data_IF_236406083717
#
_entry.id   IF_236406083717
#
_cell.length_a   1.000
_cell.length_b   1.000
_cell.length_c   1.000
_cell.angle_alpha   90.00
_cell.angle_beta   90.00
_cell.angle_gamma   90.00
#
_symmetry.space_group_name_H-M   'P 1'
#
loop_
_entity.id
_entity.type
_entity.pdbx_description
1 polymer ?
#
# COMPACT_ATOMS: atom_id res chain seq x y z
N UNK A 1 0.46 -32.04 -19.92
CA UNK A 1 -0.80 -31.32 -19.48
C UNK A 1 -1.07 -29.61 -19.89
N UNK A 2 -1.78 -29.78 -20.11
CA UNK A 2 -2.22 -28.40 -21.54
C UNK A 2 -2.67 -27.49 -20.47
N UNK A 3 -1.58 -26.07 -20.52
CA UNK A 3 -2.24 -25.12 -19.87
C UNK A 3 -3.17 -24.09 -20.49
N UNK A 4 -4.29 -24.08 -20.62
CA UNK A 4 -5.34 -23.30 -21.20
C UNK A 4 -5.70 -22.16 -20.31
N UNK A 5 -4.86 -20.83 -20.45
CA UNK A 5 -5.46 -19.24 -19.72
C UNK A 5 -5.93 -18.96 -21.15
N UNK A 6 -7.46 -18.50 -20.33
CA UNK A 6 -8.69 -18.00 -21.00
C UNK A 6 -9.21 -17.40 -20.17
N UNK A 7 -8.71 -16.20 -19.83
CA UNK A 7 -10.08 -15.25 -19.98
C UNK A 7 -9.68 -13.84 -19.94
N UNK A 8 -10.91 -13.74 -21.15
CA UNK A 8 -11.03 -11.99 -21.54
C UNK A 8 -12.03 -11.24 -20.41
N UNK A 9 -11.85 -10.28 -20.01
CA UNK A 9 -12.38 -9.38 -19.07
C UNK A 9 -12.79 -7.87 -20.23
N UNK A 10 -13.30 -7.75 -20.81
CA UNK A 10 -13.56 -6.23 -21.74
C UNK A 10 -14.29 -5.43 -20.35
N UNK A 11 -14.06 -4.08 -20.08
CA UNK A 11 -14.63 -3.52 -19.35
C UNK A 11 -14.69 -2.05 -20.36
N UNK A 12 -16.26 -1.73 -20.19
CA UNK A 12 -16.38 -0.67 -21.38
C UNK A 12 -16.15 0.80 -20.93
N UNK A 13 -15.67 1.02 -22.38
CA UNK A 13 -15.55 2.85 -21.94
C UNK A 13 -16.68 3.21 -21.86
N UNK A 14 -16.57 4.35 -20.62
CA UNK A 14 -17.54 5.44 -20.53
C UNK A 14 -16.91 6.74 -21.12
N UNK A 15 -17.70 7.59 -22.19
CA UNK A 15 -17.70 8.29 -22.89
C UNK A 15 -18.23 9.74 -21.49
N UNK A 16 -16.63 10.87 -21.60
CA UNK A 16 -17.24 12.02 -21.30
C UNK A 16 -16.68 13.04 -22.78
N UNK A 17 -17.99 13.45 -22.76
CA UNK A 17 -18.39 14.71 -23.67
C UNK A 17 -17.13 15.93 -23.25
N UNK A 18 -16.66 16.33 -23.78
CA UNK A 18 -16.08 17.80 -23.82
C UNK A 18 -16.74 18.78 -24.83
N UNK A 19 -17.61 19.84 -24.12
CA UNK A 19 -17.94 20.78 -24.98
C UNK A 19 -16.93 21.51 -25.47
N UNK A 20 -17.26 21.95 -27.18
CA UNK A 20 -16.90 22.89 -27.64
C UNK A 20 -17.77 24.28 -27.00
N UNK A 21 -16.81 25.37 -27.17
CA UNK A 21 -17.02 26.78 -26.92
C UNK A 21 -16.12 27.38 -27.55
N UNK A 22 -17.15 28.28 -28.89
CA UNK A 22 -16.43 28.99 -29.63
C UNK A 22 -16.81 30.39 -29.05
N UNK A 23 -15.79 31.39 -28.88
CA UNK A 23 -15.50 32.54 -28.98
C UNK A 23 -14.32 33.21 -29.88
N UNK A 24 -14.36 33.31 -31.04
CA UNK A 24 -14.45 34.91 -31.71
C UNK A 24 -13.64 36.10 -31.26
N UNK A 25 -13.22 36.74 -32.50
CA UNK A 25 -12.17 37.94 -32.89
C UNK A 25 -11.95 39.05 -31.86
N UNK A 26 -11.16 39.35 -31.68
CA UNK A 26 -11.12 40.77 -31.10
C UNK A 26 -9.88 41.80 -31.36
N UNK A 27 -9.50 42.41 -32.18
CA UNK A 27 -8.71 43.37 -32.00
C UNK A 27 -7.15 43.96 -31.73
N UNK A 28 -6.75 44.75 -32.84
CA UNK A 28 -5.39 45.10 -32.71
C UNK A 28 -5.19 46.39 -31.74
N UNK A 29 -4.12 46.32 -31.29
CA UNK A 29 -3.88 47.30 -30.28
C UNK A 29 -2.18 47.55 -30.09
N UNK A 30 -1.75 48.40 -30.56
CA UNK A 30 -0.39 49.24 -30.55
C UNK A 30 0.82 48.69 -29.38
N UNK A 31 1.94 48.55 -30.04
CA UNK A 31 2.80 48.16 -29.87
C UNK A 31 3.62 49.65 -29.18
N UNK A 32 3.71 48.98 -27.70
CA UNK A 32 4.43 49.71 -26.99
C UNK A 32 5.37 49.02 -26.35
N UNK A 33 6.69 49.38 -26.74
CA UNK A 33 7.91 48.63 -25.93
C UNK A 33 7.79 49.62 -24.78
N UNK A 34 7.43 48.68 -23.42
CA UNK A 34 8.18 48.63 -22.13
C UNK A 34 8.84 47.54 -22.05
N UNK A 35 10.29 48.31 -21.73
CA UNK A 35 11.24 48.14 -21.23
C UNK A 35 11.50 47.59 -19.99
N UNK A 36 10.36 46.99 -19.12
CA UNK A 36 10.35 46.67 -17.56
C UNK A 36 9.86 45.04 -17.59
N UNK A 37 9.62 44.94 -18.71
CA UNK A 37 9.09 43.14 -18.44
C UNK A 37 10.45 42.10 -18.43
N UNK A 38 11.22 42.45 -19.08
CA UNK A 38 12.69 41.69 -19.33
C UNK A 38 13.55 41.17 -17.83
N UNK A 39 12.51 41.08 -16.54
CA UNK A 39 13.50 40.80 -15.47
C UNK A 39 12.61 39.74 -14.21
N UNK A 40 11.48 38.78 -15.11
CA UNK A 40 11.27 38.03 -14.62
C UNK A 40 11.96 36.56 -15.55
N UNK A 41 13.00 37.14 -15.32
CA UNK A 41 13.80 35.34 -15.85
C UNK A 41 13.04 34.19 -14.82
N UNK A 42 12.35 33.34 -14.97
CA UNK A 42 11.57 32.20 -14.72
C UNK A 42 12.71 31.57 -13.61
N UNK A 43 12.36 31.82 -12.62
CA UNK A 43 12.67 31.01 -11.41
C UNK A 43 12.97 29.68 -11.12
N UNK A 44 12.11 29.16 -12.15
CA UNK A 44 12.10 27.89 -12.57
C UNK A 44 12.96 26.64 -13.45
N UNK A 45 12.20 25.84 -13.78
CA UNK A 45 13.36 25.02 -14.94
C UNK A 45 12.30 24.88 -16.33
N UNK A 46 12.80 24.77 -16.85
CA UNK A 46 12.32 24.42 -18.64
C UNK A 46 11.74 23.13 -18.45
N UNK A 47 10.53 22.48 -19.57
CA UNK A 47 9.85 20.87 -19.48
C UNK A 47 11.27 20.17 -20.48
N UNK A 48 12.03 21.15 -21.40
CA UNK A 48 13.19 20.44 -22.03
C UNK A 48 14.21 19.58 -21.22
N UNK A 49 14.57 20.45 -19.86
CA UNK A 49 15.09 20.27 -18.99
C UNK A 49 14.97 19.30 -18.28
N UNK A 50 13.45 18.82 -17.97
CA UNK A 50 13.10 18.38 -17.04
C UNK A 50 13.09 16.65 -17.78
N UNK A 51 12.58 16.69 -18.81
CA UNK A 51 12.85 15.39 -19.62
C UNK A 51 14.24 15.07 -19.99
N UNK A 52 14.66 16.02 -19.94
CA UNK A 52 16.72 15.14 -19.71
C UNK A 52 17.03 14.59 -18.43
N UNK A 53 16.53 15.57 -17.23
CA UNK A 53 16.72 14.80 -16.07
C UNK A 53 16.06 13.45 -15.51
N UNK A 54 15.00 13.36 -16.36
CA UNK A 54 14.19 12.03 -16.34
C UNK A 54 14.62 10.91 -16.68
N UNK A 55 15.80 11.63 -18.58
CA UNK A 55 16.48 10.58 -19.07
C UNK A 55 17.51 9.80 -18.26
N UNK A 56 18.53 11.45 -17.54
CA UNK A 56 19.46 11.14 -17.12
C UNK A 56 19.10 10.05 -15.53
N UNK A 57 18.43 10.56 -15.10
CA UNK A 57 18.22 9.73 -13.44
C UNK A 57 17.47 7.86 -14.58
N UNK A 58 17.12 7.60 -15.50
CA UNK A 58 16.61 6.57 -16.05
C UNK A 58 18.28 5.47 -16.42
N UNK A 59 19.40 6.74 -16.74
CA UNK A 59 20.27 6.53 -17.67
C UNK A 59 21.43 5.82 -16.37
N UNK A 60 20.98 6.73 -15.20
CA UNK A 60 22.00 6.16 -13.93
C UNK A 60 21.62 5.00 -13.47
N UNK A 61 20.31 4.38 -13.63
CA UNK A 61 19.79 3.38 -13.31
C UNK A 61 19.82 2.06 -13.68
N UNK A 62 20.08 2.29 -15.41
CA UNK A 62 20.86 1.58 -16.12
C UNK A 62 22.18 1.23 -16.04
N UNK A 63 22.89 2.19 -15.77
CA UNK A 63 24.66 1.85 -15.55
C UNK A 63 24.68 1.47 -14.04
N UNK A 64 24.35 1.54 -13.65
CA UNK A 64 24.01 1.39 -12.17
C UNK A 64 24.91 2.32 -11.07
N UNK A 65 24.47 3.38 -11.37
CA UNK A 65 25.69 4.66 -10.99
C UNK A 65 24.57 5.23 -9.79
N UNK A 66 24.83 4.59 -8.86
CA UNK A 66 24.05 5.55 -7.66
C UNK A 66 24.72 6.67 -6.94
N UNK A 67 25.61 6.95 -7.46
CA UNK A 67 26.12 8.78 -7.57
C UNK A 67 25.37 9.40 -8.18
N UNK A 68 25.51 9.00 -9.54
CA UNK A 68 24.37 9.67 -10.43
C UNK A 68 22.64 10.04 -10.12
N UNK A 69 22.08 8.53 -9.69
CA UNK A 69 21.22 8.38 -9.23
C UNK A 69 20.35 9.58 -7.88
N UNK A 70 21.59 9.22 -6.77
CA UNK A 70 21.25 9.92 -5.79
C UNK A 70 21.80 11.84 -5.97
N UNK A 71 22.15 12.14 -6.54
CA UNK A 71 22.66 13.34 -7.60
C UNK A 71 21.36 14.06 -7.80
N UNK A 72 20.50 12.80 -9.00
CA UNK A 72 19.24 13.08 -9.60
C UNK A 72 18.44 13.30 -8.63
N UNK A 73 18.21 13.01 -7.49
CA UNK A 73 17.42 12.99 -6.36
C UNK A 73 17.04 14.52 -5.69
N UNK A 74 16.25 14.62 -4.66
CA UNK A 74 15.68 16.20 -4.44
C UNK A 74 17.12 15.79 -2.93
N UNK A 75 16.80 16.60 -2.68
CA UNK A 75 17.71 17.09 -1.15
C UNK A 75 16.73 16.09 0.03
N UNK A 76 15.60 16.40 0.11
CA UNK A 76 14.75 15.58 1.15
C UNK A 76 15.28 14.33 0.84
N UNK A 77 14.99 14.20 -0.54
CA UNK A 77 15.37 12.44 -0.61
C UNK A 77 16.59 11.83 -0.62
N UNK A 78 17.67 12.56 -0.69
CA UNK A 78 18.95 11.92 -0.57
C UNK A 78 19.25 11.69 1.11
N UNK A 79 18.40 12.49 1.64
CA UNK A 79 18.70 12.39 3.41
C UNK A 79 17.79 10.71 3.71
N UNK A 80 17.07 10.64 3.28
CA UNK A 80 16.41 9.11 3.67
C UNK A 80 17.28 8.04 2.62
N UNK A 81 17.55 8.20 1.89
CA UNK A 81 18.33 7.54 1.09
C UNK A 81 19.70 7.02 1.08
N UNK A 82 20.49 6.28 1.56
CA UNK A 82 22.39 5.97 1.76
C UNK A 82 22.37 5.82 0.03
N UNK A 83 24.12 5.73 0.55
CA UNK A 83 24.62 5.06 -1.02
C UNK A 83 24.22 3.96 -1.18
N UNK A 84 24.84 3.19 -0.07
CA UNK A 84 24.59 1.79 0.25
C UNK A 84 23.45 0.94 -0.36
N UNK A 85 22.09 1.71 0.10
CA UNK A 85 21.05 1.51 -0.18
C UNK A 85 20.76 1.62 -1.11
N UNK A 86 21.09 2.49 -2.14
CA UNK A 86 20.81 2.80 -3.67
C UNK A 86 21.61 1.75 -4.30
N UNK A 87 22.77 1.68 -4.23
CA UNK A 87 23.77 0.23 -4.59
C UNK A 87 22.53 -0.78 -4.53
N UNK A 88 22.23 -1.16 -3.26
CA UNK A 88 21.47 -2.42 -3.26
C UNK A 88 20.12 -2.37 -4.34
N UNK A 89 19.50 -1.76 -4.06
CA UNK A 89 18.22 -0.85 -5.24
C UNK A 89 18.37 -1.48 -6.17
N UNK A 90 19.84 -0.36 -7.26
CA UNK A 90 20.05 -0.84 -8.36
C UNK A 90 20.49 -2.05 -9.18
N UNK A 91 21.34 -2.86 -7.87
CA UNK A 91 21.29 -3.96 -8.32
C UNK A 91 20.18 -5.01 -8.67
N UNK A 92 19.36 -4.68 -7.38
CA UNK A 92 17.87 -5.58 -7.50
C UNK A 92 17.36 -5.14 -8.81
N UNK A 93 17.11 -3.84 -9.29
CA UNK A 93 16.62 -3.70 -10.36
C UNK A 93 17.18 -4.17 -11.60
N UNK A 94 18.45 -3.86 -11.87
CA UNK A 94 19.24 -4.54 -12.80
C UNK A 94 19.03 -6.30 -13.07
N UNK A 95 19.14 -7.25 -11.53
CA UNK A 95 18.48 -8.68 -11.53
C UNK A 95 17.10 -8.93 -12.10
N UNK A 96 15.84 -8.02 -12.20
CA UNK A 96 14.81 -8.20 -11.87
C UNK A 96 14.06 -7.81 -13.34
N UNK A 97 14.89 -6.76 -14.29
CA UNK A 97 14.22 -6.07 -15.08
C UNK A 97 15.49 -5.81 -16.00
N UNK A 98 16.65 -5.84 -15.88
CA UNK A 98 17.98 -5.82 -16.73
C UNK A 98 17.73 -4.01 -16.92
N UNK A 99 18.04 -4.11 -18.31
CA UNK A 99 18.04 -2.61 -19.58
C UNK A 99 16.56 -2.09 -19.03
N UNK A 100 16.41 -0.97 -18.96
CA UNK A 100 15.28 -0.70 -19.13
C UNK A 100 15.03 0.47 -20.29
N UNK A 101 13.75 0.52 -20.75
CA UNK A 101 13.86 1.76 -21.66
C UNK A 101 13.16 2.56 -21.92
N UNK A 102 13.04 4.07 -21.94
CA UNK A 102 11.74 4.58 -22.13
C UNK A 102 11.32 4.98 -23.10
N UNK A 103 9.87 4.44 -23.37
CA UNK A 103 8.77 4.75 -24.78
C UNK A 103 8.45 5.73 -24.73
N UNK A 104 7.97 6.62 -23.48
CA UNK A 104 7.11 7.98 -23.39
C UNK A 104 8.13 8.57 -22.25
N UNK A 105 7.49 9.96 -22.13
CA UNK A 105 7.22 11.17 -21.21
C UNK A 105 6.40 11.63 -21.57
N UNK A 106 5.24 11.46 -20.45
CA UNK A 106 4.48 12.50 -20.29
C UNK A 106 4.56 13.51 -18.89
N UNK A 107 4.33 14.40 -19.24
CA UNK A 107 4.06 15.72 -18.20
C UNK A 107 2.57 15.65 -17.89
N UNK A 108 2.10 15.51 -16.65
CA UNK A 108 0.99 15.21 -16.53
C UNK A 108 0.68 16.68 -15.66
N UNK A 109 1.86 17.18 -14.90
CA UNK A 109 1.40 18.80 -14.28
C UNK A 109 3.06 19.56 -14.50
N UNK A 110 3.23 20.69 -14.64
CA UNK A 110 3.80 21.49 -15.01
C UNK A 110 3.77 23.22 -14.33
N UNK A 111 4.35 23.48 -13.30
CA UNK A 111 4.28 24.73 -12.47
C UNK A 111 5.60 25.68 -12.58
N UNK A 112 6.46 25.19 -13.27
CA UNK A 112 8.01 25.66 -13.48
C UNK A 112 8.95 25.51 -12.44
N UNK A 113 8.33 25.26 -11.00
CA UNK A 113 9.41 24.88 -10.30
C UNK A 113 9.03 23.45 -9.71
N UNK A 114 8.08 23.10 -9.94
CA UNK A 114 7.34 21.52 -9.99
C UNK A 114 6.55 20.87 -10.71
N UNK A 115 6.71 19.62 -11.36
CA UNK A 115 5.97 18.80 -11.88
C UNK A 115 5.90 17.43 -11.88
N UNK A 116 5.17 16.85 -12.50
CA UNK A 116 4.66 15.39 -12.29
C UNK A 116 4.93 14.70 -13.62
N UNK A 117 5.58 13.67 -13.66
CA UNK A 117 5.86 12.99 -14.76
C UNK A 117 5.75 11.73 -15.00
N UNK A 118 5.01 10.79 -15.64
CA UNK A 118 5.28 9.93 -15.83
C UNK A 118 5.89 9.24 -17.42
N UNK A 119 6.71 8.15 -16.59
CA UNK A 119 7.10 7.63 -17.63
C UNK A 119 6.66 5.98 -17.97
N UNK A 120 6.74 5.54 -19.59
CA UNK A 120 6.40 4.36 -20.00
C UNK A 120 7.84 3.52 -20.18
N UNK A 121 7.98 2.44 -20.45
CA UNK A 121 8.79 2.08 -20.31
C UNK A 121 8.59 0.25 -20.80
N UNK A 122 7.58 -0.03 -21.47
CA UNK A 122 7.03 -1.42 -22.35
C UNK A 122 7.11 -2.58 -20.88
N UNK A 123 7.21 -2.49 -19.91
CA UNK A 123 7.30 -3.30 -18.90
C UNK A 123 6.14 -3.09 -18.38
N UNK A 124 5.25 -4.35 -18.42
CA UNK A 124 3.76 -4.34 -17.82
C UNK A 124 4.27 -3.93 -16.53
N UNK A 125 5.04 -4.50 -15.65
CA UNK A 125 4.97 -4.65 -14.09
C UNK A 125 5.10 -3.11 -13.95
N UNK A 126 6.22 -3.03 -14.30
CA UNK A 126 6.49 -0.96 -13.85
C UNK A 126 5.27 -0.06 -14.43
N UNK A 127 5.21 -0.43 -15.71
CA UNK A 127 4.12 0.63 -16.03
C UNK A 127 2.82 0.52 -15.40
N UNK A 128 2.48 -0.95 -14.85
CA UNK A 128 1.46 -1.09 -14.02
C UNK A 128 1.26 -0.88 -12.57
N UNK A 129 2.51 -0.31 -11.77
CA UNK A 129 3.51 0.25 -10.42
C UNK A 129 3.37 1.50 -10.42
N UNK A 130 3.50 2.06 -11.82
CA UNK A 130 2.70 3.53 -11.46
C UNK A 130 1.35 3.91 -11.41
N UNK A 131 1.05 4.06 -9.60
CA UNK A 131 -0.28 4.75 -9.80
C UNK A 131 -0.26 5.51 -10.21
N UNK A 132 -1.63 6.01 -11.16
CA UNK A 132 -2.23 7.27 -12.25
C UNK A 132 -1.29 8.45 -11.63
N UNK A 133 -0.87 8.92 -10.82
CA UNK A 133 0.20 10.17 -9.87
C UNK A 133 0.97 10.03 -10.82
N UNK A 134 1.77 9.28 -11.57
CA UNK A 134 3.15 9.87 -11.57
C UNK A 134 4.71 10.35 -10.80
N UNK A 135 5.49 10.40 -11.33
CA UNK A 135 6.42 10.67 -10.24
C UNK A 135 6.87 12.75 -10.15
N UNK A 136 6.96 12.76 -9.08
CA UNK A 136 6.73 14.33 -8.65
C UNK A 136 8.12 14.48 -9.19
N UNK A 137 8.30 15.80 -9.82
CA UNK A 137 9.88 16.42 -10.11
C UNK A 137 10.06 17.83 -9.14
N UNK A 138 10.94 18.20 -8.67
CA UNK A 138 11.00 19.92 -8.19
C UNK A 138 12.61 20.32 -8.75
N UNK A 139 12.54 21.67 -8.97
CA UNK A 139 13.34 22.50 -9.38
C UNK A 139 14.59 23.32 -8.00
N UNK A 140 15.10 22.31 -7.66
CA UNK A 140 16.36 23.00 -6.78
C UNK A 140 17.75 22.91 -7.16
N UNK A 141 18.23 24.04 -6.88
CA UNK A 141 19.80 24.06 -7.43
C UNK A 141 19.63 24.29 -8.66
N UNK A 142 19.23 24.55 -9.27
CA UNK A 142 19.25 24.96 -11.30
C UNK A 142 18.94 23.57 -11.67
N UNK A 143 18.37 22.37 -11.42
CA UNK A 143 18.52 21.60 -11.81
C UNK A 143 16.71 20.79 -11.47
N UNK A 144 16.29 19.99 -12.40
CA UNK A 144 15.39 18.90 -11.97
C UNK A 144 15.79 17.70 -11.28
N UNK A 145 14.94 17.39 -10.11
CA UNK A 145 15.66 16.01 -9.37
C UNK A 145 14.32 15.93 -9.02
N UNK A 146 14.12 14.28 -8.87
CA UNK A 146 13.55 13.46 -8.58
C UNK A 146 12.53 13.47 -7.11
N UNK A 147 12.19 13.90 -6.70
CA UNK A 147 11.25 13.71 -5.43
C UNK A 147 10.21 12.79 -4.38
N UNK A 148 10.18 11.65 -5.47
CA UNK A 148 9.37 10.67 -5.34
C UNK A 148 9.51 9.28 -4.30
N UNK A 149 10.71 10.22 -3.34
CA UNK A 149 11.17 9.02 -2.26
C UNK A 149 10.61 8.70 -1.53
N UNK A 150 9.35 9.34 -1.32
CA UNK A 150 8.64 9.08 0.10
C UNK A 150 7.22 8.04 -0.59
N UNK A 151 6.89 8.07 -1.83
CA UNK A 151 6.17 6.89 -2.18
C UNK A 151 6.26 5.22 -2.53
N UNK A 152 7.89 4.99 -2.01
CA UNK A 152 7.93 3.93 -2.00
C UNK A 152 8.25 3.05 -0.53
N UNK A 153 7.69 3.94 0.39
CA UNK A 153 7.01 3.89 1.80
C UNK A 153 5.52 3.87 2.10
N UNK A 154 4.74 4.69 1.08
CA UNK A 154 3.77 5.36 1.46
C UNK A 154 2.35 4.50 0.82
N UNK A 155 2.85 3.48 -0.01
CA UNK A 155 1.67 2.40 -0.10
C UNK A 155 0.97 1.69 0.95
N UNK A 156 1.28 1.93 2.26
CA UNK A 156 0.63 1.58 3.68
C UNK A 156 0.26 2.81 4.28
N UNK A 157 0.81 4.32 3.69
CA UNK A 157 0.27 5.33 4.84
C UNK A 157 -0.22 6.58 3.96
N UNK A 158 -0.67 6.47 3.14
CA UNK A 158 -1.58 7.99 2.28
C UNK A 158 -3.08 7.51 3.46
N UNK A 159 -2.95 7.38 4.82
CA UNK A 159 -3.77 8.05 5.91
C UNK A 159 -2.96 9.32 5.98
N UNK A 160 -3.77 10.59 4.99
CA UNK A 160 -3.37 12.13 4.75
C UNK A 160 -3.72 12.08 6.71
N UNK A 161 -3.09 13.01 7.40
CA UNK A 161 -3.49 13.60 8.31
C UNK A 161 -4.80 14.52 8.22
N UNK A 162 -5.82 14.09 7.84
CA UNK A 162 -7.23 13.92 7.86
C UNK A 162 -7.34 14.22 9.49
N UNK A 163 -7.29 15.52 10.11
CA UNK A 163 -7.11 15.87 11.37
C UNK A 163 -8.71 14.56 11.69
N UNK A 164 -8.67 13.82 12.78
CA UNK A 164 -8.95 12.39 13.06
C UNK A 164 -10.63 12.73 13.09
N UNK A 165 -11.12 12.44 12.13
CA UNK A 165 -12.56 12.90 11.82
C UNK A 165 -13.07 12.34 13.81
N UNK A 166 -13.57 13.26 13.90
CA UNK A 166 -14.22 13.44 15.37
C UNK A 166 -15.45 12.62 15.99
N UNK A 167 -16.34 11.97 14.94
CA UNK A 167 -17.09 11.14 14.37
C UNK A 167 -16.72 9.89 13.86
N UNK A 168 -14.81 9.37 14.02
CA UNK A 168 -14.61 8.50 13.69
C UNK A 168 -14.58 7.85 14.79
N UNK A 169 -15.81 6.84 14.67
CA UNK A 169 -16.05 6.31 16.27
C UNK A 169 -15.15 5.04 16.51
N UNK A 170 -14.12 5.13 17.14
CA UNK A 170 -13.03 4.55 17.32
C UNK A 170 -13.64 2.97 17.73
N UNK A 171 -13.45 2.12 16.77
CA UNK A 171 -14.41 0.68 16.63
C UNK A 171 -14.31 0.57 18.25
N UNK A 172 -15.57 -0.13 18.91
CA UNK A 172 -15.92 -0.13 19.99
C UNK A 172 -14.97 -1.79 20.50
N UNK A 173 -13.76 -1.48 21.29
CA UNK A 173 -13.41 -3.00 22.08
C UNK A 173 -14.06 -3.77 22.61
N UNK A 174 -14.49 -4.85 21.83
CA UNK A 174 -15.07 -5.64 22.27
C UNK A 174 -14.34 -6.74 23.01
N UNK A 175 -15.10 -7.24 24.07
CA UNK A 175 -14.19 -8.16 24.79
C UNK A 175 -14.50 -9.88 24.32
N UNK A 176 -13.71 -10.31 24.89
CA UNK A 176 -13.90 -11.97 24.75
C UNK A 176 -15.21 -12.52 24.65
N UNK A 177 -15.83 -13.08 23.72
CA UNK A 177 -16.82 -13.79 23.75
C UNK A 177 -18.60 -13.01 23.24
N UNK A 178 -17.73 -11.74 22.90
CA UNK A 178 -18.73 -10.81 22.45
C UNK A 178 -18.84 -10.73 20.71
N UNK A 179 -20.02 -10.93 20.60
CA UNK A 179 -20.03 -11.32 18.84
C UNK A 179 -20.30 -9.81 17.98
N UNK A 180 -19.56 -9.77 17.15
CA UNK A 180 -19.96 -8.40 15.67
C UNK A 180 -20.81 -8.68 14.92
N UNK A 181 -21.79 -8.22 14.47
CA UNK A 181 -22.47 -8.36 13.15
C UNK A 181 -22.32 -7.64 12.42
N UNK A 182 -22.29 -8.20 10.78
CA UNK A 182 -22.31 -7.20 9.39
C UNK A 182 -24.04 -7.29 8.99
N UNK A 183 -23.83 -6.15 8.12
CA UNK A 183 -25.17 -6.21 7.87
C UNK A 183 -25.82 -7.21 6.58
N UNK A 184 -25.01 -8.10 6.31
CA UNK A 184 -25.24 -8.94 5.26
C UNK A 184 -25.90 -10.20 6.69
N UNK A 185 -25.95 -10.33 7.87
CA UNK A 185 -26.01 -11.33 8.44
C UNK A 185 -24.65 -12.45 8.84
N UNK A 186 -23.48 -11.96 8.22
CA UNK A 186 -22.82 -12.79 9.14
C UNK A 186 -22.15 -12.30 9.97
N UNK A 187 -21.83 -13.08 11.17
CA UNK A 187 -21.09 -12.66 12.02
C UNK A 187 -20.16 -13.55 12.61
N UNK A 188 -19.54 -12.74 13.79
CA UNK A 188 -18.32 -13.53 14.06
C UNK A 188 -18.20 -13.57 15.97
N UNK A 189 -17.68 -13.93 16.42
CA UNK A 189 -17.53 -14.02 17.61
C UNK A 189 -15.96 -14.60 18.15
N UNK A 190 -15.10 -13.65 18.54
CA UNK A 190 -13.68 -14.45 19.24
C UNK A 190 -14.14 -14.94 20.64
N UNK A 191 -14.64 -16.28 20.94
CA UNK A 191 -14.37 -17.28 21.31
C UNK A 191 -13.34 -17.35 22.67
N UNK A 192 -12.16 -17.35 22.29
CA UNK A 192 -10.89 -17.07 23.45
C UNK A 192 -9.60 -17.08 22.70
N UNK A 193 -8.88 -17.16 23.71
CA UNK A 193 -7.16 -16.93 23.10
C UNK A 193 -6.56 -18.09 24.47
N UNK A 194 -6.29 -19.28 23.74
CA UNK A 194 -5.88 -20.41 24.20
C UNK A 194 -4.73 -20.53 24.27
N UNK A 195 -3.22 -20.83 25.21
CA UNK A 195 -2.18 -20.93 25.48
C UNK A 195 -1.88 -22.53 24.51
N UNK A 196 -0.88 -22.65 23.64
CA UNK A 196 -0.27 -23.80 23.04
C UNK A 196 0.83 -24.16 23.94
N UNK A 197 -0.04 -25.59 24.90
CA UNK A 197 1.27 -26.52 25.27
C UNK A 197 2.75 -26.81 24.73
N UNK A 198 3.97 -26.17 25.21
CA UNK A 198 4.92 -25.95 24.36
C UNK A 198 5.17 -27.86 23.93
N UNK A 199 4.58 -28.70 25.17
CA UNK A 199 5.08 -30.51 24.79
C UNK A 199 3.65 -30.52 23.44
N UNK A 200 2.86 -29.85 23.34
CA UNK A 200 2.01 -30.07 22.12
C UNK A 200 2.37 -29.74 20.73
N UNK A 201 3.68 -28.95 20.86
CA UNK A 201 3.91 -28.73 19.36
C UNK A 201 4.69 -29.62 18.88
N UNK A 202 4.91 -30.25 17.65
CA UNK A 202 5.51 -30.70 16.69
C UNK A 202 6.85 -30.28 16.28
N UNK A 203 7.74 -31.24 15.78
CA UNK A 203 8.98 -31.11 15.07
C UNK A 203 9.14 -30.30 14.45
N UNK A 204 7.84 -29.71 13.40
CA UNK A 204 8.06 -28.66 12.52
C UNK A 204 7.22 -27.43 13.06
N UNK A 205 6.87 -27.42 14.02
CA UNK A 205 6.18 -25.85 14.29
C UNK A 205 7.13 -25.24 15.03
N UNK A 206 7.56 -23.70 14.11
CA UNK A 206 8.68 -23.20 14.24
C UNK A 206 7.42 -22.13 15.53
N UNK A 207 8.35 -21.77 16.65
CA UNK A 207 8.09 -20.72 17.55
C UNK A 207 9.13 -20.65 17.91
N UNK A 208 9.14 -18.51 18.14
CA UNK A 208 10.08 -17.62 18.36
C UNK A 208 11.07 -18.09 19.86
N UNK A 209 12.18 -18.46 20.10
CA UNK A 209 12.44 -18.66 21.14
C UNK A 209 12.16 -17.50 22.41
N UNK A 210 11.42 -18.43 23.74
CA UNK A 210 11.10 -17.31 24.64
C UNK A 210 9.41 -16.49 24.62
N UNK A 211 9.24 -16.73 23.48
CA UNK A 211 7.62 -16.86 23.25
C UNK A 211 6.24 -17.49 23.41
N UNK A 212 5.37 -17.09 24.28
CA UNK A 212 4.59 -17.94 24.11
C UNK A 212 3.37 -18.20 22.81
N UNK A 213 3.59 -19.29 22.88
CA UNK A 213 2.58 -19.84 21.29
C UNK A 213 1.06 -19.96 22.20
N UNK A 214 0.22 -19.22 20.98
CA UNK A 214 -1.28 -19.41 21.35
C UNK A 214 -2.43 -19.71 20.55
N UNK A 215 -3.67 -19.56 20.57
CA UNK A 215 -4.45 -20.05 19.31
C UNK A 215 -5.40 -18.61 19.80
N UNK A 216 -6.06 -17.62 18.63
CA UNK A 216 -7.00 -17.11 18.45
C UNK A 216 -8.09 -18.15 18.15
N UNK A 217 -9.15 -17.92 18.87
CA UNK A 217 -10.63 -18.74 18.25
C UNK A 217 -11.98 -18.00 17.84
N UNK A 218 -12.32 -18.39 16.42
CA UNK A 218 -12.86 -18.08 16.21
C UNK A 218 -14.50 -18.62 16.19
N UNK A 219 -15.75 -17.86 16.04
CA UNK A 219 -16.98 -18.78 15.84
C UNK A 219 -17.53 -17.71 14.52
N UNK A 220 -17.65 -18.26 13.14
CA UNK A 220 -18.18 -17.64 12.41
C UNK A 220 -19.55 -18.07 11.50
N UNK A 221 -21.03 -17.34 12.27
CA UNK A 221 -22.02 -17.53 11.66
C UNK A 221 -22.44 -16.87 10.54
N UNK A 222 -23.03 -17.72 9.35
CA UNK A 222 -23.68 -16.60 8.04
C UNK A 222 -24.99 -17.66 8.24
N UNK A 223 -25.70 -16.12 9.17
CA UNK A 223 -27.06 -16.18 9.12
C UNK A 223 -28.00 -15.20 7.78
N UNK A 224 -27.14 -15.29 7.08
CA UNK A 224 -27.48 -14.33 5.32
C UNK A 224 -27.79 -14.71 4.63
N UNK A 225 -28.34 -14.81 3.63
CA UNK A 225 -29.07 -15.29 2.29
C UNK A 225 -28.07 -16.06 1.23
N UNK A 226 -27.01 -15.33 1.48
CA UNK A 226 -25.54 -15.23 0.47
C UNK A 226 -24.46 -16.40 0.90
N UNK A 227 -24.19 -17.48 -0.11
CA UNK A 227 -22.58 -18.28 0.50
C UNK A 227 -21.65 -16.77 1.06
N UNK A 228 -21.09 -17.08 2.40
CA UNK A 228 -20.17 -15.94 2.72
C UNK A 228 -18.48 -16.75 2.30
N UNK A 229 -17.68 -15.79 1.75
CA UNK A 229 -16.38 -16.39 1.01
C UNK A 229 -15.42 -16.13 2.77
N UNK A 230 -14.53 -17.29 2.53
CA UNK A 230 -14.17 -17.61 4.35
C UNK A 230 -12.52 -16.92 3.36
N UNK A 231 -12.09 -16.86 3.05
CA UNK A 231 -11.26 -16.16 2.32
C UNK A 231 -11.19 -14.27 2.69
N UNK A 232 -11.77 -14.26 2.47
CA UNK A 232 -12.50 -12.55 2.84
C UNK A 232 -11.77 -12.29 4.29
N UNK A 233 -11.93 -13.14 5.20
CA UNK A 233 -11.56 -13.23 6.48
C UNK A 233 -10.00 -13.26 6.96
N UNK A 234 -9.55 -12.13 7.54
CA UNK A 234 -7.96 -12.04 7.81
C UNK A 234 -8.15 -11.78 9.57
N UNK A 235 -7.42 -12.39 10.62
CA UNK A 235 -7.32 -11.76 11.95
C UNK A 235 -6.27 -11.63 11.97
N UNK A 236 -5.99 -10.47 12.29
CA UNK A 236 -4.50 -9.57 12.54
C UNK A 236 -4.32 -9.58 13.98
N UNK A 237 -2.91 -9.81 14.81
CA UNK A 237 -3.00 -9.80 16.13
C UNK A 237 -2.20 -8.45 16.19
N UNK A 238 -2.10 -7.11 16.47
CA UNK A 238 -1.32 -6.06 16.74
C UNK A 238 -0.06 -6.41 17.49
N UNK A 239 -0.79 -6.59 18.71
CA UNK A 239 0.48 -7.09 20.03
C UNK A 239 -0.54 -7.68 20.82
N UNK A 240 0.76 -7.43 22.51
CA UNK A 240 -0.21 -7.23 23.91
C UNK A 240 -0.81 -5.50 23.97
N UNK A 241 -1.83 -5.27 24.80
CA UNK A 241 -2.21 -4.28 25.10
C UNK A 241 -0.86 -3.15 25.67
N UNK A 242 -0.15 -3.40 26.19
CA UNK A 242 1.22 -2.76 26.30
C UNK A 242 2.37 -2.90 25.32
N UNK A 243 2.02 -3.17 24.34
CA UNK A 243 3.09 -3.48 22.94
C UNK A 243 3.34 -4.75 22.55
N UNK A 244 4.69 -4.92 21.88
CA UNK A 244 5.04 -5.85 21.73
C UNK A 244 4.84 -6.43 20.01
N UNK A 245 5.46 -7.71 19.24
CA UNK A 245 5.19 -7.99 18.16
C UNK A 245 5.11 -9.28 18.15
N UNK A 246 3.73 -9.73 17.36
CA UNK A 246 3.00 -11.33 17.43
C UNK A 246 3.78 -11.59 16.06
N UNK A 247 4.48 -12.67 16.43
CA UNK A 247 4.46 -13.61 14.94
C UNK A 247 3.41 -14.74 14.46
N UNK A 248 3.50 -15.24 13.35
CA UNK A 248 2.19 -16.05 13.21
C UNK A 248 3.18 -17.22 13.45
N UNK A 249 2.59 -19.02 13.66
CA UNK A 249 3.27 -19.55 13.96
C UNK A 249 2.90 -20.56 13.38
N UNK A 250 3.71 -21.57 12.23
CA UNK A 250 3.10 -23.00 11.98
C UNK A 250 2.69 -24.05 12.89
N UNK A 251 1.58 -24.64 12.80
CA UNK A 251 1.07 -25.61 13.28
C UNK A 251 0.79 -27.12 12.42
N UNK A 252 1.38 -27.71 12.65
CA UNK A 252 0.58 -28.84 11.72
C UNK A 252 -0.41 -29.36 11.51
N UNK A 253 -1.25 -29.27 10.73
CA UNK A 253 -2.67 -30.07 10.68
C UNK A 253 -3.66 -28.77 10.99
N UNK A 254 -3.25 -27.41 10.94
CA UNK A 254 -4.08 -26.42 11.16
C UNK A 254 -5.05 -26.51 9.91
N UNK A 255 -6.49 -26.19 10.08
CA UNK A 255 -7.02 -25.63 8.84
C UNK A 255 -6.98 -24.42 8.16
N UNK A 256 -6.39 -23.99 7.21
CA UNK A 256 -6.91 -22.92 6.84
C UNK A 256 -7.81 -22.25 7.03
N UNK A 257 -8.05 -20.88 7.20
CA UNK A 257 -10.05 -20.34 6.74
C UNK A 257 -9.92 -19.94 5.23
N UNK A 258 -10.73 -21.47 4.38
CA UNK A 258 -10.77 -21.20 3.08
C UNK A 258 -12.04 -21.93 2.69
N UNK A 259 -13.14 -21.46 1.45
CA UNK A 259 -14.11 -21.68 1.19
C UNK A 259 -15.10 -20.81 1.05
N UNK A 260 -16.41 -21.47 1.11
CA UNK A 260 -17.74 -20.67 1.51
C UNK A 260 -18.51 -21.55 2.67
N UNK A 261 -18.94 -20.87 3.50
CA UNK A 261 -19.78 -20.76 4.68
C UNK A 261 -20.97 -20.67 3.97
N UNK A 262 -22.21 -21.73 3.76
CA UNK A 262 -23.45 -21.88 3.41
C UNK A 262 -24.27 -21.06 4.65
N UNK A 263 -25.57 -20.56 3.29
CA UNK A 263 -26.73 -19.72 4.40
C UNK A 263 -26.80 -20.73 5.77
N UNK A 264 -26.91 -20.72 7.26
CA UNK A 264 -27.53 -21.05 7.92
C UNK A 264 -26.53 -21.79 8.50
N UNK A 265 -25.66 -22.06 8.04
CA UNK A 265 -24.27 -22.87 8.91
C UNK A 265 -23.46 -22.21 9.59
N UNK A 266 -22.15 -23.09 10.53
CA UNK A 266 -21.72 -21.83 11.68
C UNK A 266 -19.98 -22.76 11.45
N UNK A 267 -18.96 -22.05 11.33
CA UNK A 267 -17.48 -22.71 11.26
C UNK A 267 -16.87 -22.20 12.48
N UNK A 268 -16.30 -23.25 13.12
CA UNK A 268 -14.94 -23.08 13.93
C UNK A 268 -14.06 -22.92 13.28
N UNK A 269 -13.03 -21.67 13.72
CA UNK A 269 -11.46 -21.99 13.59
C UNK A 269 -10.95 -21.25 14.48
N UNK A 270 -9.33 -21.19 14.16
CA UNK A 270 -8.42 -21.11 15.28
C UNK A 270 -7.12 -21.09 14.75
N UNK A 271 -6.42 -19.75 14.62
CA UNK A 271 -5.07 -19.46 14.05
C UNK A 271 -4.10 -19.36 15.07
N UNK A 272 -2.76 -19.99 14.94
CA UNK A 272 -1.64 -19.77 15.92
C UNK A 272 -1.10 -18.71 15.71
N UNK A 273 -0.46 -18.25 16.99
CA UNK A 273 0.59 -17.18 16.82
C UNK A 273 1.05 -17.02 18.36
N UNK A 274 2.22 -16.30 18.26
CA UNK A 274 3.06 -16.11 19.14
C UNK A 274 3.56 -15.06 20.14
N UNK A 275 3.95 -14.99 20.84
CA UNK A 275 4.46 -13.50 21.43
C UNK A 275 5.35 -13.35 23.15
N UNK A 276 6.33 -12.51 23.08
CA UNK A 276 6.91 -13.17 24.49
C UNK A 276 5.92 -11.97 25.72
N UNK A 277 5.11 -12.73 26.54
CA UNK A 277 4.06 -12.26 27.21
C UNK A 277 4.79 -11.70 28.74
N UNK A 278 6.12 -12.65 28.75
CA UNK A 278 7.01 -11.83 30.08
C UNK A 278 7.81 -10.78 29.87
N UNK A 279 7.75 -10.07 28.98
CA UNK A 279 8.33 -8.68 28.46
C UNK A 279 7.06 -7.96 28.38
N UNK A 280 5.63 -8.24 27.55
CA UNK A 280 4.78 -7.58 26.86
C UNK A 280 3.36 -7.66 28.03
N UNK A 281 3.36 -8.72 28.47
CA UNK A 281 1.99 -8.78 29.36
C UNK A 281 1.26 -10.30 28.16
N UNK A 282 -0.23 -10.01 28.76
CA UNK A 282 -0.91 -11.85 28.13
C UNK A 282 -2.34 -11.00 27.46
N UNK A 283 -2.58 -9.82 27.90
CA UNK A 283 -3.68 -9.68 27.08
C UNK A 283 -3.55 -8.43 25.48
N UNK A 284 -3.93 -9.33 24.62
CA UNK A 284 -3.87 -8.80 22.96
C UNK A 284 -5.08 -7.66 22.53
N UNK A 285 -4.82 -7.54 22.05
CA UNK A 285 -5.75 -6.71 20.54
C UNK A 285 -5.03 -7.06 19.39
N UNK A 286 -6.63 -7.61 19.08
CA UNK A 286 -6.95 -8.64 17.86
C UNK A 286 -7.85 -8.19 16.90
N UNK A 287 -7.74 -7.95 15.84
CA UNK A 287 -8.70 -7.37 15.01
C UNK A 287 -8.96 -8.50 13.71
N UNK A 288 -10.20 -8.12 13.05
CA UNK A 288 -10.73 -9.35 12.26
C UNK A 288 -11.36 -8.76 10.97
N UNK A 289 -10.24 -8.11 10.01
CA UNK A 289 -10.52 -7.93 8.85
C UNK A 289 -11.44 -8.73 8.02
N UNK A 290 -12.21 -7.51 7.15
CA UNK A 290 -12.94 -8.22 6.34
C UNK A 290 -13.35 -8.07 4.68
N UNK A 291 -12.48 -8.55 3.89
CA UNK A 291 -11.89 -7.99 2.47
C UNK A 291 -13.61 -7.73 1.71
N UNK A 292 -14.02 -7.01 1.72
CA UNK A 292 -15.33 -6.94 0.62
C UNK A 292 -14.74 -5.98 -0.54
N UNK A 293 -16.15 -6.00 -1.79
CA UNK A 293 -15.80 -4.86 -3.05
C UNK A 293 -15.79 -3.76 -2.85
N UNK A 294 -16.63 -3.37 -1.41
CA UNK A 294 -16.82 -1.95 -0.99
C UNK A 294 -15.84 -1.38 -0.16
N UNK A 295 -14.56 -2.14 -0.18
CA UNK A 295 -13.47 -1.49 0.90
C UNK A 295 -14.06 -0.86 2.17
N UNK A 296 -14.94 -1.53 3.25
CA UNK A 296 -15.27 -1.09 4.36
C UNK A 296 -14.14 -1.83 5.29
N UNK A 297 -13.32 -0.47 5.64
CA UNK A 297 -11.41 -0.95 6.42
C UNK A 297 -12.46 -1.16 7.84
N UNK A 298 -13.66 -0.69 8.48
CA UNK A 298 -14.19 -0.87 9.56
C UNK A 298 -13.70 -2.39 10.40
N UNK A 299 -12.71 -2.68 10.59
CA UNK A 299 -12.59 -3.90 11.72
C UNK A 299 -12.67 -4.19 12.78
N UNK A 300 -13.90 -4.74 13.44
CA UNK A 300 -13.80 -5.47 14.56
C UNK A 300 -13.02 -5.50 15.35
N UNK A 301 -12.75 -5.02 16.64
CA UNK A 301 -11.17 -4.86 17.44
C UNK A 301 -11.71 -5.52 18.84
N UNK A 302 -10.86 -6.91 19.32
CA UNK A 302 -11.36 -7.34 20.47
C UNK A 302 -10.24 -7.33 20.79
N UNK A 303 -10.12 -7.35 22.72
CA UNK A 303 -9.18 -7.06 23.86
C UNK A 303 -9.91 -8.30 24.58
N UNK A 304 -8.42 -9.53 24.18
CA UNK A 304 -8.67 -10.78 25.33
C UNK A 304 -7.44 -11.39 26.06
N UNK A 305 -7.48 -11.94 27.30
CA UNK A 305 -6.27 -12.19 27.71
C UNK A 305 -6.13 -13.88 27.06
N UNK A 306 -4.65 -14.15 26.98
CA UNK A 306 -4.36 -15.85 26.94
C UNK A 306 -4.73 -16.54 28.12
N UNK A 307 -4.97 -17.70 27.93
CA UNK A 307 -5.78 -18.57 28.94
C UNK A 307 -4.94 -19.63 29.11
#
# INVERSE_FOLDING_TARGET
MRLTSRFRGIVPAAATLLVLSTAACGSDAESGDDPRDARSADAGGSEEELRRAVEDSLGAINEGDADALLAGQSAACREQTSADEAVEALALIEALYGEIRLEEIEILEFEGTSAVVRGTTGIEALDSAGDDDGARWIWEDGAWRDDSCDDAGSAQDSGQDAAPDPDATVPSDLAAGETHEWDDGVSVTLTGVTEIPSDSLGEFDLVTEGHTPFFVELTIVNDGEQPADLGEFSTLVEGATNGGTVDSVYVEGEEYLEGRLAPGETKEHREPYSIDTAANGSDLVIELWRYQEDMDFDAPTWVATIG
#
